data_IF_450381618287
#
_entry.id   IF_450381618287
#
_cell.length_a   1.000
_cell.length_b   1.000
_cell.length_c   1.000
_cell.angle_alpha   90.00
_cell.angle_beta   90.00
_cell.angle_gamma   90.00
#
_symmetry.space_group_name_H-M   'P 1'
#
loop_
_entity.id
_entity.type
_entity.pdbx_description
1 polymer ?
#
# COMPACT_ATOMS: atom_id res chain seq x y z
N UNK A 1 -7.88 8.49 6.26
CA UNK A 1 -6.43 8.08 6.31
C UNK A 1 -6.56 6.93 5.69
N UNK A 2 -5.72 6.33 4.62
CA UNK A 2 -5.94 5.39 4.06
C UNK A 2 -4.44 4.66 4.17
N UNK A 3 -3.82 3.20 4.53
CA UNK A 3 -2.97 2.24 4.46
C UNK A 3 -2.53 1.54 3.47
N UNK A 4 -1.74 2.01 2.20
CA UNK A 4 -1.53 1.40 1.26
C UNK A 4 -1.08 -0.04 1.72
N UNK A 5 -0.36 -0.37 2.57
CA UNK A 5 0.17 -1.97 2.92
C UNK A 5 1.42 -2.02 2.19
N UNK A 6 1.97 -0.63 1.79
CA UNK A 6 2.98 -0.79 1.18
C UNK A 6 3.86 0.09 1.25
N UNK A 7 4.78 0.44 0.90
CA UNK A 7 5.88 1.90 0.51
C UNK A 7 5.81 2.05 -1.11
N UNK A 8 5.14 3.42 -1.36
CA UNK A 8 5.20 3.88 -2.59
C UNK A 8 6.00 5.10 -2.67
N UNK A 9 6.33 4.86 -3.84
CA UNK A 9 6.44 6.67 -4.37
C UNK A 9 5.23 7.45 -4.72
N UNK A 10 4.79 8.31 -4.49
CA UNK A 10 3.27 8.73 -4.61
C UNK A 10 3.46 10.25 -4.96
N UNK A 11 3.42 10.46 -6.34
CA UNK A 11 3.37 11.53 -7.07
C UNK A 11 2.13 12.04 -7.19
N UNK A 12 1.01 11.58 -6.64
CA UNK A 12 -0.12 12.28 -7.40
C UNK A 12 -1.18 12.04 -6.86
N UNK A 13 -2.40 12.83 -6.58
CA UNK A 13 -3.34 12.09 -5.58
C UNK A 13 -4.77 12.67 -6.05
N UNK A 14 -5.62 11.28 -6.66
CA UNK A 14 -6.69 11.95 -7.42
C UNK A 14 -7.87 11.87 -6.06
N UNK A 15 -9.04 12.80 -5.79
CA UNK A 15 -9.96 12.66 -5.39
C UNK A 15 -11.25 13.13 -5.89
N UNK A 16 -12.19 12.38 -5.49
CA UNK A 16 -13.57 12.57 -6.06
C UNK A 16 -14.70 13.04 -4.72
N UNK A 17 -14.72 14.03 -5.08
CA UNK A 17 -15.69 15.33 -4.10
C UNK A 17 -17.30 14.46 -4.20
N UNK A 18 -18.27 14.70 -3.35
CA UNK A 18 -19.35 14.67 -3.60
C UNK A 18 -20.15 15.33 -4.51
N UNK A 19 -20.89 14.87 -5.19
CA UNK A 19 -21.79 14.83 -6.40
C UNK A 19 -23.48 14.70 -6.73
N UNK A 20 -23.88 14.21 -5.13
CA UNK A 20 -25.25 13.73 -5.15
C UNK A 20 -26.01 14.68 -4.65
N UNK A 21 -25.93 15.98 -4.83
CA UNK A 21 -27.16 16.72 -3.67
C UNK A 21 -26.32 18.35 -4.27
N UNK A 22 -26.72 19.32 -3.19
CA UNK A 22 -26.57 21.02 -3.49
C UNK A 22 -25.03 21.02 -3.40
N UNK A 23 -24.40 21.82 -4.36
CA UNK A 23 -23.41 22.60 -4.77
C UNK A 23 -22.55 23.11 -3.17
N UNK A 24 -23.52 23.37 -2.47
CA UNK A 24 -22.87 24.11 -1.00
C UNK A 24 -22.22 23.20 -0.15
N UNK A 25 -23.03 21.31 -0.27
CA UNK A 25 -21.89 20.33 0.14
C UNK A 25 -21.03 19.89 -0.19
N UNK A 26 -20.71 20.12 -1.36
CA UNK A 26 -19.63 19.95 -2.10
C UNK A 26 -18.51 20.56 -1.60
N UNK A 27 -18.78 21.92 -1.40
CA UNK A 27 -18.37 22.70 -0.97
C UNK A 27 -17.55 23.48 0.46
N UNK A 28 -17.62 22.49 1.29
CA UNK A 28 -17.81 22.04 2.22
C UNK A 28 -16.13 21.77 2.55
N UNK A 29 -15.50 20.72 1.38
CA UNK A 29 -14.56 20.47 1.44
C UNK A 29 -13.16 21.34 1.15
N UNK A 30 -12.70 22.21 1.81
CA UNK A 30 -11.97 23.11 2.02
C UNK A 30 -10.81 22.88 3.39
N UNK A 31 -9.85 23.54 2.81
CA UNK A 31 -8.75 24.02 3.99
C UNK A 31 -8.19 22.58 4.56
N UNK A 32 -8.04 22.01 3.54
CA UNK A 32 -7.76 20.28 3.78
C UNK A 32 -6.21 20.34 3.20
N UNK A 33 -5.74 19.78 3.79
CA UNK A 33 -4.21 19.04 3.91
C UNK A 33 -4.47 17.58 3.24
N UNK A 34 -3.42 17.27 1.97
CA UNK A 34 -3.35 15.98 2.09
C UNK A 34 -1.55 15.66 2.48
N UNK A 35 -1.59 14.57 3.71
CA UNK A 35 0.13 14.73 3.65
C UNK A 35 0.41 13.29 4.16
N UNK A 36 1.18 12.56 3.65
CA UNK A 36 1.83 11.33 3.75
C UNK A 36 3.11 10.63 4.58
N UNK A 37 2.95 9.41 5.20
CA UNK A 37 3.65 9.20 6.40
C UNK A 37 4.22 8.02 6.00
N UNK A 38 5.65 7.69 6.18
CA UNK A 38 6.22 6.36 5.97
C UNK A 38 5.75 5.14 7.36
N UNK A 39 5.45 5.58 8.50
CA UNK A 39 5.03 4.51 9.22
C UNK A 39 3.59 4.77 9.64
N UNK A 40 2.89 4.48 10.87
CA UNK A 40 1.44 4.71 10.75
C UNK A 40 1.43 5.60 12.35
N UNK A 41 1.22 6.47 11.93
CA UNK A 41 0.89 7.88 12.67
C UNK A 41 0.41 7.86 13.71
N UNK A 42 -0.92 7.13 13.66
CA UNK A 42 -1.90 6.79 14.98
C UNK A 42 -1.69 7.01 16.24
N UNK A 43 -0.15 6.21 16.32
CA UNK A 43 0.37 5.15 17.43
C UNK A 43 0.86 6.43 18.54
N UNK A 44 1.42 7.59 17.44
CA UNK A 44 1.91 8.93 18.05
C UNK A 44 0.71 9.72 18.84
N UNK A 45 0.84 9.80 20.25
CA UNK A 45 -0.02 10.32 21.26
C UNK A 45 0.26 11.77 20.33
N UNK A 46 1.54 12.64 19.49
CA UNK A 46 0.38 13.93 19.11
C UNK A 46 0.31 13.92 17.65
N UNK A 47 -0.57 12.53 17.18
CA UNK A 47 -1.44 12.33 15.89
C UNK A 47 -2.09 13.28 15.34
N UNK A 48 -2.49 14.10 16.48
CA UNK A 48 -3.68 15.06 15.91
C UNK A 48 -3.35 16.48 15.37
N UNK A 49 -1.62 16.40 16.26
CA UNK A 49 -1.15 18.22 15.75
C UNK A 49 -0.15 18.06 14.88
N UNK A 50 0.24 16.64 14.53
CA UNK A 50 1.31 16.27 13.44
C UNK A 50 1.19 16.18 12.22
N UNK A 51 2.08 16.62 11.41
CA UNK A 51 1.70 16.51 9.93
C UNK A 51 3.08 15.98 9.17
N UNK A 52 2.59 15.03 8.41
CA UNK A 52 3.61 13.94 7.34
C UNK A 52 4.16 14.65 6.47
N UNK A 53 4.49 14.49 5.74
CA UNK A 53 5.02 15.53 4.55
C UNK A 53 3.95 15.93 3.30
N UNK A 54 3.90 17.21 3.11
CA UNK A 54 2.72 17.44 2.89
C UNK A 54 2.75 17.37 1.01
N UNK A 55 2.03 16.74 0.21
CA UNK A 55 1.55 16.24 -1.16
C UNK A 55 0.60 17.43 -1.56
N UNK A 56 -0.21 17.80 -0.83
CA UNK A 56 -0.51 19.38 -1.32
C UNK A 56 -1.47 19.94 -0.29
N UNK A 57 -1.83 21.50 0.03
CA UNK A 57 -3.13 22.16 0.56
C UNK A 57 -3.32 22.55 -0.23
N UNK A 58 -4.99 22.52 0.38
CA UNK A 58 -6.26 23.17 -0.67
C UNK A 58 -6.92 24.09 0.39
N UNK A 59 -6.60 25.28 0.26
CA UNK A 59 -7.53 26.54 1.10
C UNK A 59 -8.83 26.76 0.69
N UNK A 60 -9.40 27.13 -0.72
CA UNK A 60 -10.47 27.42 -1.40
C UNK A 60 -11.54 26.01 -1.44
N UNK A 61 -12.84 26.52 -1.23
CA UNK A 61 -13.92 24.64 -1.44
C UNK A 61 -13.25 24.58 -2.69
N UNK A 62 -13.58 22.87 -2.80
CA UNK A 62 -13.89 22.16 -3.82
C UNK A 62 -15.15 22.12 -4.58
N UNK A 63 -15.69 22.77 -6.00
CA UNK A 63 -17.40 22.03 -6.11
C UNK A 63 -17.03 20.54 -6.48
N UNK A 64 -18.37 19.65 -6.95
CA UNK A 64 -18.46 18.86 -7.59
C UNK A 64 -17.78 18.12 -8.28
N UNK A 65 -16.86 16.88 -8.07
CA UNK A 65 -16.32 16.41 -9.32
C UNK A 65 -15.07 15.64 -8.69
N UNK A 66 -14.14 15.09 -9.73
CA UNK A 66 -12.85 14.85 -9.79
C UNK A 66 -12.05 15.94 -9.78
N UNK A 67 -10.43 15.81 -8.84
CA UNK A 67 -9.30 16.38 -9.17
C UNK A 67 -8.45 15.84 -8.74
N UNK A 68 -6.91 16.34 -9.35
CA UNK A 68 -5.67 15.98 -9.24
C UNK A 68 -5.11 16.93 -8.84
N UNK A 69 -4.38 16.24 -7.36
CA UNK A 69 -3.28 16.94 -6.84
C UNK A 69 -2.03 16.31 -6.84
N UNK A 70 -1.64 17.02 -7.51
CA UNK A 70 0.31 16.84 -7.89
C UNK A 70 1.18 17.42 -6.58
N UNK A 71 1.24 16.06 -6.09
CA UNK A 71 2.83 16.61 -4.94
C UNK A 71 3.90 17.39 -5.71
N UNK A 72 4.23 18.46 -4.89
CA UNK A 72 5.77 19.11 -5.61
C UNK A 72 6.90 18.40 -5.97
N UNK A 73 7.05 17.42 -4.91
CA UNK A 73 8.10 16.47 -4.93
C UNK A 73 7.42 14.97 -4.96
N UNK A 74 7.81 13.69 -5.60
CA UNK A 74 7.24 12.23 -5.34
C UNK A 74 7.55 12.44 -3.86
N UNK A 75 6.98 11.48 -3.23
CA UNK A 75 6.88 11.46 -1.78
C UNK A 75 6.83 9.90 -1.94
N UNK A 76 8.15 9.10 -0.70
CA UNK A 76 8.16 8.05 -0.11
C UNK A 76 7.23 7.65 0.98
N UNK A 77 5.87 6.76 0.63
CA UNK A 77 5.39 7.09 2.12
C UNK A 77 4.27 5.60 2.18
N UNK A 78 3.28 5.22 3.14
CA UNK A 78 2.51 4.19 3.04
C UNK A 78 1.56 4.75 3.54
N UNK A 79 1.22 5.36 4.36
CA UNK A 79 -0.16 6.14 4.80
C UNK A 79 -0.57 7.26 3.69
N UNK A 80 -1.42 7.77 3.71
CA UNK A 80 -1.64 8.85 2.67
C UNK A 80 -3.35 9.48 3.65
N UNK A 81 -2.98 10.44 4.37
CA UNK A 81 -4.36 11.33 5.20
C UNK A 81 -4.76 12.75 4.47
N UNK A 82 -6.41 12.56 4.62
CA UNK A 82 -6.45 13.85 4.05
C UNK A 82 -7.00 14.08 5.32
N UNK A 83 -6.50 15.39 5.60
CA UNK A 83 -7.61 16.32 7.05
C UNK A 83 -7.57 17.96 6.87
N UNK A 84 -8.53 18.21 7.08
CA UNK A 84 -9.51 19.44 6.94
C UNK A 84 -8.42 20.43 8.22
N UNK A 85 -8.13 21.35 8.10
CA UNK A 85 -7.20 22.18 9.39
C UNK A 85 -8.33 23.02 9.67
N UNK A 86 -8.30 23.20 11.38
CA UNK A 86 -8.82 24.12 12.10
C UNK A 86 -9.41 25.63 11.33
N UNK A 87 -11.14 26.15 11.87
CA UNK A 87 -11.18 26.80 11.46
C UNK A 87 -12.80 26.77 10.83
N UNK A 88 -13.16 25.59 10.23
CA UNK A 88 -14.42 24.93 10.24
C UNK A 88 -15.08 24.02 10.68
N UNK A 89 -16.11 24.29 11.43
CA UNK A 89 -17.37 23.30 11.99
C UNK A 89 -17.75 22.73 10.40
N UNK A 90 -17.42 21.69 9.82
CA UNK A 90 -17.75 20.84 8.68
C UNK A 90 -17.42 19.71 8.64
N UNK A 91 -18.14 18.69 7.99
CA UNK A 91 -18.14 17.35 8.05
C UNK A 91 -17.22 17.01 6.52
N UNK A 92 -15.73 16.39 6.58
CA UNK A 92 -15.20 15.83 5.84
C UNK A 92 -15.74 14.71 4.98
N UNK A 93 -16.19 15.04 4.10
CA UNK A 93 -16.63 13.93 2.99
C UNK A 93 -15.83 13.91 1.76
N UNK A 94 -15.67 12.90 1.33
CA UNK A 94 -15.41 12.58 -0.36
C UNK A 94 -16.00 11.17 -0.51
N UNK A 95 -15.78 11.09 -2.16
CA UNK A 95 -16.55 9.74 -2.80
C UNK A 95 -15.11 8.46 -3.00
N UNK A 96 -14.12 9.08 -3.48
CA UNK A 96 -13.11 8.46 -3.69
C UNK A 96 -11.58 8.98 -3.28
N UNK A 97 -10.95 8.28 -2.87
CA UNK A 97 -9.32 8.60 -3.08
C UNK A 97 -8.54 7.72 -3.56
N UNK A 98 -8.23 7.91 -5.03
CA UNK A 98 -6.96 7.48 -6.04
C UNK A 98 -5.28 8.11 -5.55
N UNK A 99 -4.63 7.04 -4.76
CA UNK A 99 -3.69 7.33 -4.63
C UNK A 99 -2.69 7.00 -5.98
N UNK A 100 -2.18 7.46 -6.67
CA UNK A 100 -1.23 7.42 -8.10
C UNK A 100 -0.06 7.53 -7.68
N UNK A 101 0.76 6.44 -8.04
CA UNK A 101 1.92 6.24 -7.63
C UNK A 101 3.06 6.81 -9.23
N UNK A 102 4.44 6.92 -8.91
CA UNK A 102 5.25 6.25 -9.58
C UNK A 102 5.39 4.90 -10.15
N UNK A 103 5.15 4.42 -11.69
CA UNK A 103 4.98 3.58 -11.98
C UNK A 103 6.34 2.13 -10.98
N UNK A 104 5.44 1.41 -10.65
CA UNK A 104 6.09 0.20 -9.43
C UNK A 104 7.52 0.49 -9.82
N UNK A 105 8.40 0.79 -9.17
CA UNK A 105 9.80 0.17 -9.41
C UNK A 105 9.55 -0.75 -9.19
N UNK A 106 10.25 -2.00 -10.51
CA UNK A 106 10.49 -2.80 -9.37
C UNK A 106 11.11 -3.50 -8.32
N UNK A 107 10.70 -2.73 -7.10
CA UNK A 107 11.01 -3.07 -6.03
C UNK A 107 10.02 -3.05 -5.09
N UNK A 108 8.73 -3.01 -5.86
CA UNK A 108 7.80 -3.41 -4.59
C UNK A 108 8.01 -4.70 -3.80
N UNK A 109 8.24 -5.61 -4.54
CA UNK A 109 9.13 -7.06 -4.61
C UNK A 109 10.33 -6.61 -3.03
N UNK A 110 11.28 -5.97 -3.91
CA UNK A 110 12.27 -5.68 -2.89
C UNK A 110 12.19 -5.16 -1.71
N UNK A 111 11.26 -3.90 -1.39
CA UNK A 111 10.93 -3.53 -0.28
C UNK A 111 10.73 -4.56 1.27
N UNK A 112 9.46 -5.81 0.26
CA UNK A 112 8.83 -6.15 1.38
C UNK A 112 9.60 -8.37 1.46
N UNK A 113 9.40 -8.36 0.21
CA UNK A 113 9.91 -9.89 -0.07
C UNK A 113 11.75 -9.82 -1.05
N UNK A 114 12.51 -10.94 -0.48
CA UNK A 114 13.63 -11.11 -1.24
C UNK A 114 12.99 -12.13 -1.96
N UNK A 115 13.31 -11.99 -3.54
CA UNK A 115 13.10 -12.87 -4.53
C UNK A 115 14.28 -14.06 -4.72
N UNK A 116 14.19 -15.02 -5.12
CA UNK A 116 15.32 -15.98 -5.65
C UNK A 116 14.44 -16.96 -7.00
N UNK A 117 15.40 -16.92 -7.95
CA UNK A 117 15.22 -17.21 -8.58
C UNK A 117 15.35 -18.72 -9.32
N UNK A 118 14.75 -19.35 -9.83
CA UNK A 118 14.79 -21.27 -10.41
C UNK A 118 14.41 -21.50 -8.57
N UNK A 119 14.17 -20.91 -7.53
CA UNK A 119 14.31 -21.93 -6.56
C UNK A 119 12.79 -22.00 -6.04
N UNK A 120 11.77 -22.94 -5.31
CA UNK A 120 10.91 -23.32 -4.60
C UNK A 120 11.09 -23.72 -2.90
N UNK A 121 10.22 -23.34 -2.42
CA UNK A 121 9.90 -24.00 -0.93
C UNK A 121 9.27 -24.90 -0.95
N UNK A 122 9.84 -26.33 -0.92
CA UNK A 122 9.31 -27.80 -1.07
C UNK A 122 8.19 -28.24 -0.03
N UNK A 123 8.31 -27.27 0.81
CA UNK A 123 7.10 -27.49 2.00
C UNK A 123 5.29 -27.80 1.49
N UNK A 124 4.51 -28.03 1.95
CA UNK A 124 3.40 -28.07 1.80
C UNK A 124 2.78 -26.14 2.33
N UNK A 125 2.16 -25.45 1.26
CA UNK A 125 1.62 -24.64 1.29
C UNK A 125 0.41 -24.52 2.10
N UNK A 126 0.25 -23.10 2.96
CA UNK A 126 -0.60 -22.83 2.84
C UNK A 126 -2.15 -22.68 2.78
N UNK A 127 -1.74 -22.07 1.73
CA UNK A 127 -2.62 -22.10 0.37
C UNK A 127 -2.06 -22.23 -1.20
N UNK A 128 -3.12 -22.59 -1.54
CA UNK A 128 -2.78 -22.26 -3.32
C UNK A 128 -3.94 -21.17 -4.39
N UNK A 129 -2.90 -20.78 -4.82
CA UNK A 129 -4.52 -20.07 -5.92
C UNK A 129 -3.42 -19.90 -7.26
N UNK A 130 -4.42 -19.61 -8.71
CA UNK A 130 -4.30 -18.77 -9.29
C UNK A 130 -4.15 -17.09 -9.83
N UNK A 131 -2.73 -16.48 -9.84
CA UNK A 131 -2.82 -15.08 -10.06
C UNK A 131 -2.54 -15.14 -11.60
N UNK A 132 -2.19 -13.74 -12.21
CA UNK A 132 -2.23 -13.26 -13.40
C UNK A 132 -0.49 -13.00 -13.18
N UNK A 133 -0.02 -12.47 -12.20
CA UNK A 133 1.16 -12.08 -12.03
C UNK A 133 2.00 -12.54 -10.19
N UNK A 134 3.17 -12.19 -10.06
CA UNK A 134 3.73 -12.29 -8.82
C UNK A 134 3.00 -11.17 -7.70
N UNK A 135 2.60 -9.68 -8.41
CA UNK A 135 2.40 -9.13 -7.17
C UNK A 135 1.24 -9.09 -6.53
N UNK A 136 0.62 -9.82 -7.50
CA UNK A 136 -0.92 -10.68 -6.88
C UNK A 136 -0.78 -11.32 -5.92
N UNK A 137 0.26 -12.45 -5.96
CA UNK A 137 0.55 -13.33 -4.98
C UNK A 137 0.88 -12.22 -3.47
N UNK A 138 2.38 -11.70 -3.94
CA UNK A 138 2.40 -10.86 -2.99
C UNK A 138 1.38 -10.05 -2.02
N UNK A 139 0.19 -9.37 -2.59
CA UNK A 139 -0.48 -8.85 -1.98
C UNK A 139 -1.60 -9.71 -1.35
N UNK A 140 -1.84 -10.74 -1.66
CA UNK A 140 -2.40 -11.67 -1.05
C UNK A 140 -2.09 -12.11 0.27
N UNK A 141 -0.32 -12.86 0.40
CA UNK A 141 0.71 -12.80 1.22
C UNK A 141 0.34 -11.55 2.47
N UNK A 142 0.54 -10.52 1.82
CA UNK A 142 0.42 -9.24 2.64
C UNK A 142 -1.08 -9.17 3.53
N UNK A 143 -1.49 -9.18 2.59
CA UNK A 143 -3.44 -8.96 3.13
C UNK A 143 -3.55 -10.50 4.50
N UNK A 144 -2.94 -11.63 3.84
CA UNK A 144 -3.01 -12.43 4.93
C UNK A 144 -2.17 -12.93 6.12
N UNK A 145 -1.23 -11.84 6.01
CA UNK A 145 0.21 -11.52 7.14
C UNK A 145 -0.53 -12.10 8.43
N UNK A 146 -1.55 -11.68 8.82
CA UNK A 146 -2.21 -11.13 9.93
C UNK A 146 -3.16 -12.37 10.70
N UNK A 147 -3.67 -12.85 9.66
CA UNK A 147 -4.67 -13.94 9.76
C UNK A 147 -4.14 -15.51 9.59
N UNK A 148 -2.84 -16.02 9.11
CA UNK A 148 -2.38 -17.00 8.28
C UNK A 148 -0.66 -17.07 8.53
N UNK A 149 -0.29 -15.62 8.84
CA UNK A 149 0.92 -15.75 8.99
C UNK A 149 1.68 -15.77 7.90
N UNK A 150 1.23 -15.38 6.80
CA UNK A 150 1.64 -15.41 5.59
C UNK A 150 3.18 -14.79 5.62
N UNK A 151 4.28 -15.01 5.10
CA UNK A 151 5.76 -14.64 4.98
C UNK A 151 6.43 -14.99 3.87
N UNK A 152 6.09 -16.00 3.08
CA UNK A 152 6.87 -16.16 1.99
C UNK A 152 5.73 -17.09 1.04
N UNK A 153 6.15 -17.18 -0.47
CA UNK A 153 5.43 -17.63 -1.34
C UNK A 153 6.21 -18.20 -2.72
N UNK A 154 6.09 -18.98 -3.04
CA UNK A 154 6.41 -19.88 -4.76
C UNK A 154 5.41 -19.12 -5.95
N UNK A 155 5.74 -18.85 -6.69
CA UNK A 155 5.67 -17.84 -7.89
C UNK A 155 5.83 -18.97 -8.88
N UNK A 156 5.12 -19.95 -9.89
CA UNK A 156 4.95 -21.03 -10.48
C UNK A 156 4.84 -20.42 -11.77
N UNK A 157 5.82 -19.63 -12.78
CA UNK A 157 5.27 -19.04 -13.83
C UNK A 157 4.46 -19.71 -14.74
N UNK A 158 4.85 -21.18 -15.16
CA UNK A 158 4.36 -21.77 -16.19
C UNK A 158 2.62 -21.96 -15.71
N UNK A 159 2.43 -22.15 -14.64
CA UNK A 159 1.06 -22.35 -14.58
C UNK A 159 0.39 -20.89 -13.65
N UNK A 160 1.12 -19.88 -13.80
CA UNK A 160 0.63 -19.00 -12.48
C UNK A 160 0.00 -19.63 -11.53
N UNK A 161 0.43 -20.23 -10.75
CA UNK A 161 0.02 -20.61 -9.67
C UNK A 161 1.01 -19.90 -7.93
N UNK A 162 0.07 -19.60 -7.68
CA UNK A 162 1.09 -18.73 -6.34
C UNK A 162 0.50 -19.69 -5.02
N UNK A 163 1.62 -19.86 -4.04
CA UNK A 163 1.59 -21.05 -3.44
C UNK A 163 1.88 -20.08 -1.73
N UNK A 164 1.37 -20.17 -0.90
CA UNK A 164 1.59 -19.18 -0.06
C UNK A 164 2.01 -20.19 0.74
N UNK A 165 3.21 -19.48 2.13
CA UNK A 165 3.73 -19.65 3.35
C UNK A 165 3.77 -19.39 4.07
N UNK A 166 3.84 -20.31 5.75
CA UNK A 166 3.99 -19.53 6.85
C UNK A 166 5.37 -20.09 7.32
N UNK A 167 6.13 -19.65 7.17
CA UNK A 167 7.90 -19.74 7.45
C UNK A 167 8.20 -18.50 8.63
N UNK A 168 9.27 -19.24 9.35
CA UNK A 168 9.59 -18.39 10.84
C UNK A 168 10.42 -17.49 10.16
N UNK A 169 11.17 -16.89 9.30
CA UNK A 169 12.16 -15.62 9.28
C UNK A 169 13.22 -15.82 10.09
N UNK A 170 13.73 -16.11 10.86
CA UNK A 170 14.40 -16.08 11.73
C UNK A 170 15.65 -17.48 11.74
N UNK A 171 15.18 -18.84 11.11
CA UNK A 171 15.78 -19.46 10.89
C UNK A 171 16.79 -19.65 9.38
N UNK A 172 17.66 -20.44 9.16
CA UNK A 172 17.14 -20.70 8.12
C UNK A 172 16.82 -21.30 6.91
N UNK A 173 16.67 -21.31 5.79
CA UNK A 173 15.86 -21.98 4.75
C UNK A 173 16.42 -22.42 3.93
N UNK A 174 17.74 -22.24 3.58
CA UNK A 174 18.27 -22.18 2.32
C UNK A 174 17.91 -24.08 2.00
N UNK A 175 18.49 -25.41 3.01
CA UNK A 175 18.48 -26.41 2.95
C UNK A 175 17.08 -27.12 2.86
N UNK A 176 15.90 -26.14 2.40
CA UNK A 176 14.52 -26.71 1.83
C UNK A 176 14.32 -26.14 0.68
N UNK A 177 14.72 -25.03 0.20
CA UNK A 177 14.81 -24.72 -1.20
C UNK A 177 15.40 -25.87 -2.00
N UNK A 178 14.33 -26.00 -2.80
CA UNK A 178 14.98 -26.77 -4.45
C UNK A 178 15.10 -26.24 -5.36
N UNK A 179 16.15 -26.59 -6.14
CA UNK A 179 16.04 -25.39 -7.60
C UNK A 179 15.06 -26.40 -8.59
N UNK A 180 14.10 -25.06 -8.85
CA UNK A 180 13.07 -25.34 -9.96
C UNK A 180 12.83 -24.32 -10.99
N UNK A 181 13.17 -24.57 -11.63
CA UNK A 181 13.63 -23.17 -13.07
C UNK A 181 12.30 -22.43 -13.42
N UNK A 182 10.77 -22.86 -13.35
CA UNK A 182 9.94 -22.20 -13.46
C UNK A 182 9.47 -21.56 -12.45
N UNK A 183 10.09 -21.81 -11.26
CA UNK A 183 9.61 -21.11 -9.71
C UNK A 183 10.46 -19.28 -9.34
N UNK A 184 10.11 -18.87 -9.00
CA UNK A 184 10.15 -18.00 -8.12
C UNK A 184 9.74 -17.74 -6.32
N UNK A 185 11.14 -17.96 -5.96
CA UNK A 185 10.68 -18.18 -4.84
C UNK A 185 10.80 -16.77 -3.84
N UNK A 186 9.64 -15.93 -2.80
CA UNK A 186 9.68 -14.96 -2.60
C UNK A 186 9.54 -15.10 -0.53
N UNK A 187 10.43 -14.45 -0.10
CA UNK A 187 10.57 -14.54 1.54
C UNK A 187 10.75 -12.76 2.04
N UNK A 188 9.80 -13.03 3.47
CA UNK A 188 9.34 -11.59 3.56
C UNK A 188 10.96 -10.91 3.85
N UNK A 189 11.69 -9.64 4.14
CA UNK A 189 12.75 -9.17 4.33
C UNK A 189 12.35 -8.94 5.78
N UNK A 190 13.49 -9.12 6.73
CA UNK A 190 13.33 -8.93 8.20
C UNK A 190 13.39 -7.68 8.71
N UNK A 191 14.04 -6.89 7.74
CA UNK A 191 13.81 -5.65 8.23
C UNK A 191 12.61 -4.62 8.07
N UNK A 192 11.44 -5.02 7.60
CA UNK A 192 9.90 -4.94 7.97
C UNK A 192 9.23 -5.62 8.88
N UNK A 193 9.82 -6.22 9.79
CA UNK A 193 8.99 -6.70 10.79
C UNK A 193 9.32 -4.91 12.03
#
# INVERSE_FOLDING_TARGET
MVDLRGQYVIEKIQLTNRHDYSIDIARRLRNFVLDIFPTDPRQLANFSSMTGQVCYNQTAPLDPGTFNFTCPVPIVGRYVRLIMRAGYQNFLHICEMEVLVSKPSSNLEENYFSRQVGTALSDAPIMTMTASDPLYCLQECLIRRYTIFCTAFNWVTSTGSCQLFSVNLFLNWTDRLVFTPETYFFIQNNATL
#
